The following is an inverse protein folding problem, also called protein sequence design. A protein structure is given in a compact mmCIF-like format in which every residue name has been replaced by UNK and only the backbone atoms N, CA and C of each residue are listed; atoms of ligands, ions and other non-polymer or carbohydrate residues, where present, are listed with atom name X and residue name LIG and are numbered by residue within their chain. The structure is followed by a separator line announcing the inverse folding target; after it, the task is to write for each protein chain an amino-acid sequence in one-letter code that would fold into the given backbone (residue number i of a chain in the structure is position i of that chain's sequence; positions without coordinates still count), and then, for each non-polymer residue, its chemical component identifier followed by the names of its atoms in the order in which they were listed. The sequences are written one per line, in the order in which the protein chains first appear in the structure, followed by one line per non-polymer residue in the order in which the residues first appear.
data_IF_906430340754
#
_entry.id   IF_906430340754
#
_cell.length_a   1.000
_cell.length_b   1.000
_cell.length_c   1.000
_cell.angle_alpha   90.00
_cell.angle_beta   90.00
_cell.angle_gamma   90.00
#
_symmetry.space_group_name_H-M   'P 1'
#
loop_
_entity.id
_entity.type
_entity.pdbx_description
1 polymer ?
#
# COMPACT_ATOMS: atom_id res chain seq x y z
N UNK A 1 -1.42 -13.01 -2.66
CA UNK A 1 0.02 -11.87 -3.41
C UNK A 1 0.60 -11.35 -2.26
N UNK A 2 2.05 -11.98 -2.88
CA UNK A 2 3.32 -11.25 -1.49
C UNK A 2 3.92 -10.18 -2.14
N UNK A 3 3.29 -9.11 -2.74
CA UNK A 3 4.42 -8.17 -3.11
C UNK A 3 3.68 -7.11 -2.46
N UNK A 4 4.76 -6.40 -1.46
CA UNK A 4 4.51 -5.71 -0.39
C UNK A 4 4.35 -4.17 -1.03
N UNK A 5 5.09 -3.85 -2.68
CA UNK A 5 5.07 -2.49 -3.15
C UNK A 5 3.22 -2.41 -3.84
N UNK A 6 2.52 -3.34 -4.17
CA UNK A 6 1.56 -3.83 -4.55
C UNK A 6 0.58 -3.81 -3.22
N UNK A 7 0.58 -4.54 -2.51
CA UNK A 7 -0.13 -4.07 -0.60
C UNK A 7 -0.24 -2.66 -0.71
N UNK A 8 1.07 -1.46 -0.47
CA UNK A 8 1.04 -0.13 -0.27
C UNK A 8 0.42 0.42 -1.34
N UNK A 9 -0.14 0.23 -2.61
CA UNK A 9 -0.56 1.07 -3.67
C UNK A 9 -1.78 0.56 -3.68
N UNK A 10 -2.39 -0.60 -2.95
CA UNK A 10 -3.64 -0.83 -3.19
C UNK A 10 -4.29 0.02 -1.76
N UNK A 11 -3.62 0.52 -0.64
CA UNK A 11 -4.13 1.35 0.19
C UNK A 11 -3.45 2.83 0.11
N UNK A 12 -2.56 3.25 -0.62
CA UNK A 12 -2.35 4.62 -0.90
C UNK A 12 -3.58 5.20 -1.83
N UNK A 13 -3.74 4.29 -2.36
CA UNK A 13 -4.56 4.84 -4.00
C UNK A 13 -6.18 5.20 -3.51
N UNK A 14 -6.37 4.48 -2.35
CA UNK A 14 -7.64 4.89 -1.62
C UNK A 14 -7.89 6.35 -0.57
N UNK A 15 -6.34 6.37 -0.44
CA UNK A 15 -5.93 7.36 0.54
C UNK A 15 -5.72 9.29 -0.12
N UNK A 16 -5.33 8.97 -1.96
CA UNK A 16 -5.14 9.91 -3.09
C UNK A 16 -6.13 10.24 -3.10
N UNK A 17 -6.23 12.06 -2.50
CA UNK A 17 -7.54 12.82 -3.21
C UNK A 17 -7.60 12.65 -4.94
N UNK A 18 -9.01 12.51 -5.00
CA UNK A 18 -9.22 12.37 -6.24
C UNK A 18 -10.05 13.85 -7.33
N UNK A 19 -10.11 14.79 -6.63
CA UNK A 19 -10.22 16.08 -6.83
C UNK A 19 -9.43 16.60 -7.99
N UNK A 20 -9.92 17.72 -8.62
CA UNK A 20 -8.96 17.87 -9.44
C UNK A 20 -8.00 18.96 -9.20
N UNK A 21 -7.01 18.80 -9.74
CA UNK A 21 -5.39 19.48 -9.34
C UNK A 21 -5.69 20.98 -9.09
N UNK A 22 -5.62 21.65 -8.13
CA UNK A 22 -5.74 23.54 -7.71
C UNK A 22 -3.91 23.79 -8.47
N UNK A 23 -3.70 24.83 -8.68
CA UNK A 23 -2.97 25.69 -9.44
C UNK A 23 -1.02 25.47 -8.55
N UNK A 24 -1.23 25.17 -6.97
CA UNK A 24 -0.42 25.45 -6.07
C UNK A 24 -0.25 23.84 -6.24
N UNK A 25 -1.17 22.62 -6.76
CA UNK A 25 -1.01 21.06 -6.40
C UNK A 25 -0.10 20.42 -7.55
N UNK A 26 0.94 19.46 -7.32
CA UNK A 26 1.18 18.14 -8.66
C UNK A 26 0.92 17.18 -8.06
N UNK A 27 0.45 16.24 -9.08
CA UNK A 27 0.28 14.93 -8.59
C UNK A 27 0.78 14.64 -7.54
N UNK A 28 2.54 14.46 -7.79
CA UNK A 28 3.36 14.51 -7.22
C UNK A 28 2.96 14.88 -5.41
N UNK A 29 2.80 16.23 -5.12
CA UNK A 29 2.32 16.10 -3.74
C UNK A 29 1.41 15.40 -3.01
N UNK A 30 0.23 15.14 -3.90
CA UNK A 30 -0.59 14.36 -3.05
C UNK A 30 -0.53 12.92 -3.29
N UNK A 31 0.81 12.54 -4.17
CA UNK A 31 0.85 11.17 -3.59
C UNK A 31 1.17 11.11 -2.43
N UNK A 32 2.48 11.98 -1.97
CA UNK A 32 3.56 12.21 -0.90
C UNK A 32 2.42 12.07 0.28
N UNK A 33 1.27 13.16 0.01
CA UNK A 33 0.61 13.64 1.11
C UNK A 33 -0.75 12.05 1.78
N UNK A 34 -1.15 11.41 0.66
CA UNK A 34 -1.79 9.95 0.50
C UNK A 34 -0.90 8.88 1.02
N UNK A 35 1.05 9.11 1.04
CA UNK A 35 1.39 8.13 1.61
C UNK A 35 1.95 8.05 2.81
N UNK A 36 1.79 9.38 3.24
CA UNK A 36 2.30 10.14 4.73
C UNK A 36 0.68 9.26 5.42
N UNK A 37 0.10 9.92 4.81
CA UNK A 37 -1.63 9.38 5.83
C UNK A 37 -1.58 7.79 6.04
N UNK A 38 -0.49 7.30 5.35
CA UNK A 38 -0.89 5.60 5.87
C UNK A 38 -0.21 5.21 7.09
N UNK A 39 -1.30 4.55 7.85
CA UNK A 39 -0.63 4.41 9.00
C UNK A 39 0.36 3.00 9.15
N UNK A 40 1.25 3.28 10.29
CA UNK A 40 2.51 2.48 10.06
C UNK A 40 2.13 0.93 10.32
N UNK A 41 1.30 1.22 11.18
CA UNK A 41 0.31 -0.70 11.41
C UNK A 41 0.06 -0.81 10.24
N UNK A 42 -0.32 -0.63 9.20
CA UNK A 42 -1.02 -0.77 7.97
C UNK A 42 0.72 -1.47 7.62
N UNK A 43 1.32 -0.56 7.36
CA UNK A 43 2.43 -1.51 6.96
C UNK A 43 3.44 -2.73 7.75
N UNK A 44 3.17 -2.11 9.16
CA UNK A 44 3.65 -3.88 9.98
C UNK A 44 2.25 -5.07 9.12
N UNK A 45 1.09 -5.07 9.24
CA UNK A 45 -0.08 -6.03 8.86
C UNK A 45 0.86 -6.50 7.61
N UNK A 46 1.32 -5.72 6.48
CA UNK A 46 1.80 -6.11 5.76
C UNK A 46 2.99 -7.29 5.53
N UNK A 47 4.01 -7.02 6.39
CA UNK A 47 4.92 -7.64 6.57
C UNK A 47 4.25 -8.81 7.22
N UNK A 48 3.35 -8.61 8.25
CA UNK A 48 2.80 -9.72 9.07
C UNK A 48 2.16 -10.68 8.04
N UNK A 49 1.33 -10.64 7.46
CA UNK A 49 1.38 -10.61 6.33
C UNK A 49 1.67 -11.81 4.87
N UNK A 50 2.98 -11.60 4.84
CA UNK A 50 3.74 -11.85 3.69
C UNK A 50 4.39 -12.98 5.13
N UNK A 51 4.77 -13.05 6.37
CA UNK A 51 5.11 -13.89 7.02
C UNK A 51 4.84 -15.09 7.23
N UNK A 52 2.81 -14.71 7.23
CA UNK A 52 1.85 -15.63 7.47
C UNK A 52 1.74 -16.68 5.79
N UNK A 53 1.76 -16.03 4.79
CA UNK A 53 1.83 -16.30 3.86
C UNK A 53 3.05 -17.09 3.12
N UNK A 54 4.01 -16.68 3.84
CA UNK A 54 5.52 -17.58 2.92
C UNK A 54 5.34 -18.94 3.07
N UNK A 55 5.09 -19.83 4.53
CA UNK A 55 4.99 -21.05 4.11
C UNK A 55 4.14 -21.41 3.62
N UNK A 56 3.02 -21.11 2.74
CA UNK A 56 2.16 -21.49 1.88
C UNK A 56 2.47 -21.74 0.73
N UNK A 57 3.57 -20.49 0.59
CA UNK A 57 4.10 -20.42 -0.85
C UNK A 57 5.31 -21.34 -1.14
N UNK A 58 5.95 -21.40 0.11
CA UNK A 58 7.28 -22.69 0.35
C UNK A 58 6.52 -24.40 -0.03
N UNK A 59 5.25 -24.48 0.43
CA UNK A 59 4.19 -25.66 0.11
C UNK A 59 3.41 -25.70 -1.22
N UNK A 60 3.53 -24.94 -1.73
CA UNK A 60 2.94 -25.10 -3.03
C UNK A 60 1.62 -25.06 -2.43
N UNK A 61 0.86 -24.57 -1.54
CA UNK A 61 -0.61 -24.37 -0.78
C UNK A 61 -0.85 -23.64 -2.26
N UNK A 62 -2.63 -23.40 -2.61
CA UNK A 62 -3.36 -22.42 -2.56
C UNK A 62 -2.96 -21.12 -2.31
N UNK A 63 -3.28 -19.89 -2.23
CA UNK A 63 -2.82 -18.43 -2.01
C UNK A 63 -4.37 -17.65 -1.83
#
# INVERSE_FOLDING_TARGET
ELDLIEMFWKVTKDRIRRSELIDAETLSSRVIEGSEDVPVEHIQNFIQHSIDVFPKCVNKEPL
#
